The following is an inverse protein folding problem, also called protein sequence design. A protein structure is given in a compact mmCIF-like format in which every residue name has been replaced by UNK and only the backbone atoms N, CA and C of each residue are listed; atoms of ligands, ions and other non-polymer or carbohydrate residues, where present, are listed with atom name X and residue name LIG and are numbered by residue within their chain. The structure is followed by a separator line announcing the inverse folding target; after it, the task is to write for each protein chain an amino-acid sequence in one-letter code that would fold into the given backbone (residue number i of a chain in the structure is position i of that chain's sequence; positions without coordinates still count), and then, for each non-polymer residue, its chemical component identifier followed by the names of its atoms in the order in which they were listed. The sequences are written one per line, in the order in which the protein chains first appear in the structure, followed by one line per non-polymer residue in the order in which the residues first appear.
data_IF_385946939990
#
_entry.id   IF_385946939990
#
_cell.length_a   1.000
_cell.length_b   1.000
_cell.length_c   1.000
_cell.angle_alpha   90.00
_cell.angle_beta   90.00
_cell.angle_gamma   90.00
#
_symmetry.space_group_name_H-M   'P 1'
#
loop_
_entity.id
_entity.type
_entity.pdbx_description
1 polymer ?
#
# COMPACT_ATOMS: atom_id res chain seq x y z
N UNK A 1 31.72 1.09 -6.37
CA UNK A 1 30.70 2.07 -7.04
C UNK A 1 30.74 3.30 -7.20
N UNK A 2 30.71 3.97 -8.40
CA UNK A 2 30.85 5.35 -8.56
C UNK A 2 29.99 6.14 -7.33
N UNK A 3 28.63 6.07 -7.32
CA UNK A 3 27.85 6.43 -5.76
C UNK A 3 28.84 6.58 -4.83
N UNK A 4 29.19 5.24 -4.31
CA UNK A 4 29.90 5.25 -2.92
C UNK A 4 31.01 6.24 -2.73
N UNK A 5 32.08 6.31 -4.22
CA UNK A 5 33.13 7.12 -4.06
C UNK A 5 32.66 8.70 -4.61
N UNK A 6 31.63 9.07 -4.63
CA UNK A 6 31.37 10.51 -4.54
C UNK A 6 30.41 10.51 -3.42
N UNK A 7 30.30 9.72 -2.50
CA UNK A 7 29.13 9.96 -1.13
C UNK A 7 30.14 11.48 -0.20
N UNK A 8 29.30 11.90 0.08
CA UNK A 8 30.09 13.35 1.12
C UNK A 8 30.56 12.79 2.29
N UNK A 9 31.81 13.39 2.79
CA UNK A 9 32.55 13.09 3.95
C UNK A 9 31.95 14.06 5.34
N UNK A 10 31.15 14.99 5.09
CA UNK A 10 30.85 16.43 5.99
C UNK A 10 29.27 16.79 5.43
N UNK A 11 28.75 17.31 6.85
CA UNK A 11 27.45 18.00 6.34
C UNK A 11 27.96 19.32 5.38
N UNK A 12 28.59 20.01 5.67
CA UNK A 12 29.22 20.73 4.97
C UNK A 12 28.56 20.48 3.34
N UNK A 13 29.23 19.11 3.27
CA UNK A 13 29.72 18.85 1.61
C UNK A 13 27.87 17.74 1.18
N UNK A 14 27.25 18.01 2.68
CA UNK A 14 25.47 17.01 2.36
C UNK A 14 25.12 18.65 1.69
N UNK A 15 24.11 17.72 0.72
CA UNK A 15 23.75 18.53 -0.15
C UNK A 15 21.85 18.50 0.07
N UNK A 16 20.90 19.08 0.26
CA UNK A 16 19.44 18.98 0.81
C UNK A 16 19.75 18.99 2.13
N UNK A 17 18.08 18.47 2.64
CA UNK A 17 17.67 18.19 3.73
C UNK A 17 18.05 19.36 5.09
N UNK A 18 18.14 20.60 5.04
CA UNK A 18 18.77 22.08 5.44
C UNK A 18 17.97 21.72 6.73
N UNK A 19 16.68 21.65 6.85
CA UNK A 19 15.51 21.92 8.27
C UNK A 19 16.30 21.09 9.32
N UNK A 20 16.71 19.48 9.03
CA UNK A 20 17.35 18.46 9.46
C UNK A 20 18.19 18.79 9.95
N UNK A 21 19.69 19.15 8.78
CA UNK A 21 20.76 19.21 9.02
C UNK A 21 21.55 20.18 9.94
N UNK A 22 20.84 21.54 9.60
CA UNK A 22 21.10 23.12 9.82
C UNK A 22 20.36 22.99 11.32
N UNK A 23 19.30 22.42 11.54
CA UNK A 23 18.25 22.69 12.57
C UNK A 23 19.18 21.91 14.41
N UNK A 24 18.22 20.90 14.28
CA UNK A 24 18.51 20.27 16.05
C UNK A 24 19.58 19.62 16.05
N UNK A 25 19.99 19.22 14.96
CA UNK A 25 21.10 17.55 14.57
C UNK A 25 22.61 18.37 14.90
N UNK A 26 22.95 19.02 14.11
CA UNK A 26 23.97 19.96 13.91
C UNK A 26 24.36 20.75 15.63
N UNK A 27 23.72 20.58 16.26
CA UNK A 27 23.42 21.26 17.88
C UNK A 27 24.33 20.31 18.30
N UNK A 28 23.26 18.90 18.18
CA UNK A 28 23.60 17.81 19.36
C UNK A 28 24.84 16.94 18.60
N UNK A 29 25.34 17.23 17.90
CA UNK A 29 26.62 17.12 17.12
C UNK A 29 28.02 17.60 17.75
N UNK A 30 27.93 18.74 18.13
CA UNK A 30 28.72 20.13 18.50
C UNK A 30 28.77 18.88 20.32
N UNK A 31 27.92 19.21 20.79
CA UNK A 31 28.26 18.39 22.26
C UNK A 31 28.39 16.86 22.89
N UNK A 32 28.86 16.51 21.07
CA UNK A 32 28.87 14.77 21.39
C UNK A 32 28.07 13.68 21.49
N UNK A 33 26.89 14.39 21.40
CA UNK A 33 25.53 13.14 21.97
C UNK A 33 24.89 12.78 20.15
N UNK A 34 24.75 11.76 20.13
CA UNK A 34 24.08 11.24 19.05
C UNK A 34 22.75 10.68 19.94
N UNK A 35 21.38 11.13 19.36
CA UNK A 35 20.65 10.37 19.83
C UNK A 35 20.24 9.20 19.07
N UNK A 36 19.38 8.20 19.33
CA UNK A 36 18.95 7.15 18.89
C UNK A 36 17.65 7.47 18.15
N UNK A 37 17.85 7.37 16.97
CA UNK A 37 17.36 7.92 15.60
C UNK A 37 16.36 7.06 14.60
N UNK A 38 15.39 7.28 14.17
CA UNK A 38 15.21 6.56 12.59
C UNK A 38 15.37 7.66 11.47
N UNK A 39 15.56 7.25 10.63
CA UNK A 39 15.37 8.01 9.41
C UNK A 39 14.88 7.70 8.36
N UNK A 40 13.81 8.15 8.15
CA UNK A 40 12.46 7.79 6.98
C UNK A 40 12.47 8.71 6.07
N UNK A 41 12.31 8.09 4.94
CA UNK A 41 12.72 8.92 3.62
C UNK A 41 12.67 8.35 2.32
N UNK A 42 12.29 8.77 0.99
CA UNK A 42 12.22 7.84 0.17
C UNK A 42 13.98 7.52 -0.37
N UNK A 43 13.84 6.78 -1.20
CA UNK A 43 15.17 6.09 -1.91
C UNK A 43 16.21 7.20 -2.11
N UNK A 44 17.35 6.92 -2.04
CA UNK A 44 18.61 8.11 -2.80
C UNK A 44 18.37 9.39 -1.80
N UNK A 45 17.63 9.87 -0.95
CA UNK A 45 17.34 10.74 0.13
C UNK A 45 18.80 10.95 0.89
N UNK A 46 19.80 10.05 1.19
CA UNK A 46 20.90 10.21 1.92
C UNK A 46 20.98 9.98 3.09
N UNK A 47 19.86 8.74 3.90
CA UNK A 47 19.84 8.54 4.92
C UNK A 47 21.09 7.35 5.29
N UNK A 48 21.78 6.75 4.64
CA UNK A 48 23.12 5.70 5.24
C UNK A 48 24.04 6.99 5.45
N UNK A 49 24.21 7.74 4.25
CA UNK A 49 25.23 8.81 3.71
C UNK A 49 25.20 9.79 5.52
N UNK A 50 23.92 10.17 5.55
CA UNK A 50 23.61 11.31 6.94
C UNK A 50 24.18 10.48 8.56
N UNK A 51 23.56 8.89 8.30
CA UNK A 51 24.35 8.24 9.46
C UNK A 51 25.78 8.34 9.37
N UNK A 52 26.31 7.77 8.07
CA UNK A 52 27.81 7.74 8.59
C UNK A 52 28.42 9.10 8.80
N UNK A 53 27.60 10.21 8.48
CA UNK A 53 28.47 11.28 8.94
C UNK A 53 28.46 12.16 10.26
N UNK A 54 27.15 12.18 10.59
CA UNK A 54 26.21 11.80 12.06
C UNK A 54 27.68 11.35 12.96
N UNK A 55 27.82 9.92 12.89
CA UNK A 55 28.94 9.27 13.48
C UNK A 55 30.40 9.80 13.80
N UNK A 56 30.75 10.00 12.09
CA UNK A 56 32.11 10.39 11.70
C UNK A 56 32.40 11.77 12.42
N UNK A 57 31.40 12.87 12.58
CA UNK A 57 31.33 14.19 12.81
C UNK A 57 31.15 14.66 14.33
N UNK A 58 30.92 13.11 15.09
CA UNK A 58 30.19 13.34 16.75
C UNK A 58 31.41 13.51 17.29
N UNK A 59 32.13 14.63 17.87
CA UNK A 59 33.58 14.59 18.51
C UNK A 59 33.30 14.53 19.89
N UNK A 60 33.28 12.97 20.74
CA UNK A 60 33.77 13.20 22.33
C UNK A 60 34.79 14.17 22.83
N UNK A 61 34.47 14.75 23.14
CA UNK A 61 35.68 16.00 24.08
C UNK A 61 36.69 15.35 24.77
N UNK A 62 36.09 14.23 25.34
CA UNK A 62 37.19 13.12 26.48
C UNK A 62 36.97 11.55 26.35
N UNK A 63 36.88 11.31 24.99
CA UNK A 63 36.63 9.92 25.20
C UNK A 63 36.86 9.21 24.05
N UNK A 64 37.05 7.69 23.33
CA UNK A 64 37.46 7.38 22.29
C UNK A 64 36.04 7.91 20.90
N UNK A 65 36.66 7.77 19.69
CA UNK A 65 35.82 8.11 18.52
C UNK A 65 34.70 6.84 18.69
N UNK A 66 33.26 7.46 17.96
CA UNK A 66 32.56 6.65 18.03
C UNK A 66 32.67 5.19 16.88
N UNK A 67 32.49 3.91 17.66
CA UNK A 67 32.43 2.95 16.43
C UNK A 67 31.33 3.15 15.84
N UNK A 68 31.45 3.18 14.61
CA UNK A 68 30.20 2.68 13.53
C UNK A 68 30.02 1.48 12.63
N UNK A 69 29.09 0.65 13.07
CA UNK A 69 28.53 -0.66 12.37
C UNK A 69 27.23 -0.45 11.56
N UNK A 70 27.45 -1.07 10.99
CA UNK A 70 26.37 -1.20 9.80
C UNK A 70 25.69 -2.36 9.70
N UNK A 71 24.84 -2.56 9.75
CA UNK A 71 24.07 -4.09 9.26
C UNK A 71 22.74 -3.75 8.64
N UNK A 72 22.86 -4.45 7.13
CA UNK A 72 21.01 -4.64 6.65
C UNK A 72 20.02 -5.47 7.43
N UNK A 73 18.86 -5.40 7.83
CA UNK A 73 18.04 -5.90 7.85
C UNK A 73 17.64 -6.74 7.41
N UNK A 74 17.68 -6.94 5.93
CA UNK A 74 17.72 -8.17 5.11
C UNK A 74 17.88 -9.28 5.13
N UNK A 75 19.21 -8.67 5.41
CA UNK A 75 20.24 -10.25 5.27
C UNK A 75 20.81 -11.11 6.67
N UNK A 76 20.33 -9.48 7.32
CA UNK A 76 20.78 -10.13 9.01
C UNK A 76 19.67 -10.99 9.63
N UNK A 77 20.65 -11.84 10.72
CA UNK A 77 19.87 -12.74 11.57
C UNK A 77 19.86 -12.35 12.94
N UNK A 78 18.62 -12.99 13.63
CA UNK A 78 18.36 -12.24 15.25
C UNK A 78 19.46 -12.80 15.95
N UNK A 79 20.78 -13.56 15.78
CA UNK A 79 22.16 -14.19 16.17
C UNK A 79 23.28 -12.91 15.44
N UNK A 80 22.93 -12.52 14.46
CA UNK A 80 24.35 -11.18 14.18
C UNK A 80 23.60 -10.09 15.20
N UNK A 81 22.25 -9.47 14.98
CA UNK A 81 22.23 -8.57 16.23
C UNK A 81 22.79 -9.08 17.41
N UNK A 82 22.45 -10.00 18.04
CA UNK A 82 22.50 -10.25 19.77
C UNK A 82 24.49 -10.48 19.52
N UNK A 83 25.09 -11.04 18.66
CA UNK A 83 26.28 -11.03 19.00
C UNK A 83 27.14 -9.57 18.54
N UNK A 84 26.77 -8.57 17.94
CA UNK A 84 26.64 -7.21 17.64
C UNK A 84 26.81 -6.13 18.89
N UNK A 85 25.66 -6.50 19.62
CA UNK A 85 24.98 -6.10 20.81
C UNK A 85 25.91 -6.65 21.58
N UNK A 86 25.87 -7.67 22.52
CA UNK A 86 27.62 -8.24 22.97
C UNK A 86 28.87 -7.82 22.63
N UNK A 87 29.05 -7.62 21.96
CA UNK A 87 30.40 -7.03 21.25
C UNK A 87 30.66 -5.60 21.68
N UNK A 88 29.17 -4.58 21.51
CA UNK A 88 29.00 -3.50 21.92
C UNK A 88 29.14 -3.26 23.20
N UNK A 89 28.83 -4.09 24.12
CA UNK A 89 28.37 -3.82 25.43
C UNK A 89 30.11 -4.21 26.07
N UNK A 90 30.97 -4.89 25.46
CA UNK A 90 31.94 -5.85 25.97
C UNK A 90 32.59 -4.40 25.64
N UNK A 91 32.62 -4.27 24.64
CA UNK A 91 33.97 -2.81 24.21
C UNK A 91 33.68 -2.01 25.45
N UNK A 92 32.43 -1.35 25.34
CA UNK A 92 31.79 -0.02 26.02
C UNK A 92 32.93 -0.27 27.81
N UNK A 93 32.78 -1.47 28.39
CA UNK A 93 33.33 -1.85 29.69
C UNK A 93 34.66 -1.92 29.57
N UNK A 94 35.41 -2.61 28.17
CA UNK A 94 36.76 -2.12 28.24
C UNK A 94 37.22 -1.08 27.78
N UNK A 95 37.05 -0.21 27.05
CA UNK A 95 37.52 0.95 26.28
C UNK A 95 37.07 1.89 26.49
N UNK A 96 35.83 2.38 26.98
CA UNK A 96 34.70 3.37 26.58
C UNK A 96 34.11 3.60 25.88
N UNK A 97 34.62 3.26 24.66
CA UNK A 97 34.48 3.19 22.96
C UNK A 97 32.89 2.91 23.04
N UNK A 98 31.83 4.20 22.84
CA UNK A 98 30.52 3.48 22.19
C UNK A 98 29.87 3.35 20.84
N UNK A 99 29.15 2.72 21.04
CA UNK A 99 29.09 1.97 18.90
C UNK A 99 27.54 2.32 18.89
N UNK A 100 27.29 3.14 17.41
CA UNK A 100 26.36 3.46 16.49
C UNK A 100 25.95 2.06 15.84
N UNK A 101 25.16 1.56 15.77
CA UNK A 101 24.89 0.46 14.94
C UNK A 101 23.58 1.33 13.99
N UNK A 102 23.97 1.32 13.02
CA UNK A 102 23.09 1.70 11.70
C UNK A 102 22.40 0.01 11.38
N UNK A 103 20.93 0.22 11.21
CA UNK A 103 20.19 -0.45 10.41
C UNK A 103 19.61 -0.09 9.11
N UNK A 104 20.13 -0.57 8.25
CA UNK A 104 19.61 -0.09 7.04
C UNK A 104 18.16 -1.24 6.64
N UNK A 105 17.18 -0.29 5.98
CA UNK A 105 15.74 -1.67 5.82
C UNK A 105 15.17 -2.35 7.24
N UNK A 106 15.28 -0.88 8.11
CA UNK A 106 14.86 -1.72 9.90
C UNK A 106 12.95 -1.91 9.63
N UNK A 107 12.28 -2.17 8.38
CA UNK A 107 11.15 -2.44 8.39
C UNK A 107 11.00 -3.94 7.85
N UNK A 108 12.10 -4.62 7.48
CA UNK A 108 12.66 -5.97 7.75
C UNK A 108 12.68 -6.35 8.50
N UNK A 109 13.02 -6.35 9.72
CA UNK A 109 12.86 -7.01 11.15
C UNK A 109 11.65 -7.22 11.54
N UNK A 110 11.45 -8.66 12.05
CA UNK A 110 10.11 -9.51 12.50
C UNK A 110 10.70 -8.43 13.90
N UNK A 111 8.90 -8.63 14.56
CA UNK A 111 8.85 -8.12 15.97
C UNK A 111 10.08 -8.44 17.14
N UNK A 112 10.16 -10.11 16.80
CA UNK A 112 11.11 -10.45 17.96
C UNK A 112 12.65 -10.26 17.87
N UNK A 113 12.42 -9.62 16.34
CA UNK A 113 14.35 -9.14 15.82
C UNK A 113 14.35 -7.56 16.61
N UNK A 114 13.07 -6.86 16.46
CA UNK A 114 12.92 -5.67 17.01
C UNK A 114 13.23 -5.33 18.48
N UNK A 115 12.66 -6.16 18.85
CA UNK A 115 12.60 -6.41 20.69
C UNK A 115 14.08 -6.69 21.38
N UNK A 116 14.71 -7.34 20.25
CA UNK A 116 16.60 -7.13 20.77
C UNK A 116 16.97 -6.09 21.51
N UNK A 117 16.47 -5.07 20.43
CA UNK A 117 16.88 -3.82 20.75
C UNK A 117 16.46 -3.03 21.95
N UNK A 118 15.27 -2.88 23.05
CA UNK A 118 14.59 -2.28 23.33
C UNK A 118 15.44 -1.98 24.78
N UNK A 119 16.07 -3.46 25.68
CA UNK A 119 17.17 -3.19 26.55
C UNK A 119 18.28 -2.42 26.74
N UNK A 120 18.68 -2.67 25.56
CA UNK A 120 19.86 -2.28 25.04
C UNK A 120 20.14 -0.63 25.15
N UNK A 121 18.93 -0.52 24.16
CA UNK A 121 18.89 1.59 24.44
C UNK A 121 18.27 1.42 25.66
N UNK A 122 17.56 1.23 26.44
CA UNK A 122 17.20 1.56 27.90
C UNK A 122 18.36 1.48 28.88
N UNK A 123 19.43 0.65 28.35
CA UNK A 123 20.66 0.88 29.19
C UNK A 123 21.78 1.83 28.57
N UNK A 124 21.87 2.20 27.48
CA UNK A 124 22.59 3.18 26.57
C UNK A 124 23.63 2.96 26.19
N UNK A 125 23.68 1.39 26.40
CA UNK A 125 24.98 0.27 25.40
C UNK A 125 24.99 0.61 23.97
N UNK A 126 24.28 0.96 23.19
CA UNK A 126 24.37 1.22 22.08
C UNK A 126 23.35 2.59 21.48
N UNK A 127 24.01 3.39 20.53
CA UNK A 127 23.01 4.24 19.77
C UNK A 127 22.76 3.45 18.00
N UNK A 128 21.34 4.08 18.30
CA UNK A 128 20.67 2.96 17.50
C UNK A 128 20.15 4.17 16.19
N UNK A 129 20.84 3.68 15.05
CA UNK A 129 20.55 4.83 14.00
C UNK A 129 19.63 3.63 12.92
N UNK A 130 18.37 3.97 12.81
CA UNK A 130 17.64 2.88 11.89
C UNK A 130 17.06 3.73 10.42
N UNK A 131 17.06 3.45 9.36
CA UNK A 131 16.95 3.88 8.09
C UNK A 131 15.43 2.80 7.77
N UNK A 132 14.17 3.63 6.82
CA UNK A 132 13.31 3.07 6.32
C UNK A 132 12.71 3.92 5.32
N UNK A 133 12.34 3.33 4.19
CA UNK A 133 11.76 4.12 3.45
C UNK A 133 10.24 3.65 3.41
N UNK A 134 10.07 3.02 4.42
CA UNK A 134 8.50 2.75 4.64
C UNK A 134 7.74 3.59 5.86
N UNK A 135 6.56 4.31 6.35
CA UNK A 135 6.13 4.76 7.36
C UNK A 135 5.95 4.00 8.86
N UNK A 136 7.72 4.55 9.34
CA UNK A 136 7.45 3.88 10.53
C UNK A 136 6.80 2.96 11.92
N UNK A 137 5.91 3.97 11.64
CA UNK A 137 4.38 3.87 12.43
C UNK A 137 3.84 2.75 12.42
N UNK A 138 3.53 2.23 10.83
CA UNK A 138 3.23 0.85 10.53
C UNK A 138 3.84 -0.34 10.41
N UNK A 139 5.49 -0.21 10.47
CA UNK A 139 5.95 -1.63 10.21
C UNK A 139 6.81 -1.69 11.92
N UNK A 140 7.57 -0.33 12.61
CA UNK A 140 8.31 -0.43 13.71
C UNK A 140 7.59 -0.75 14.86
N UNK A 141 7.91 -1.46 16.31
CA UNK A 141 6.88 -1.79 17.25
C UNK A 141 6.44 -0.49 18.15
N UNK A 142 5.61 -0.18 18.84
CA UNK A 142 5.42 1.21 19.69
C UNK A 142 6.25 1.25 20.73
N UNK A 143 6.85 0.38 21.30
CA UNK A 143 7.68 0.14 21.92
C UNK A 143 9.16 0.44 21.50
N UNK A 144 9.48 0.21 20.32
CA UNK A 144 11.12 0.89 20.27
C UNK A 144 10.86 2.17 19.81
N UNK A 145 9.38 2.59 18.92
CA UNK A 145 9.64 4.26 18.08
C UNK A 145 9.34 5.30 19.37
N UNK A 146 9.01 4.60 20.52
CA UNK A 146 8.73 5.98 21.43
C UNK A 146 9.99 6.00 22.40
N UNK A 147 11.36 5.09 21.72
CA UNK A 147 12.80 5.57 22.14
C UNK A 147 13.27 5.73 20.98
N UNK A 148 13.15 6.29 19.90
CA UNK A 148 13.66 6.97 18.79
C UNK A 148 13.09 7.99 18.34
N UNK A 149 14.08 9.13 17.90
CA UNK A 149 13.49 9.73 17.54
C UNK A 149 13.31 10.34 15.48
N UNK A 150 11.96 10.05 15.40
CA UNK A 150 11.78 10.31 13.96
C UNK A 150 12.22 11.25 13.00
N UNK A 151 13.01 11.26 12.16
CA UNK A 151 13.73 12.24 11.43
C UNK A 151 13.55 11.79 10.06
N UNK A 152 12.31 13.25 9.46
CA UNK A 152 11.85 12.81 8.09
C UNK A 152 12.49 13.74 7.07
N UNK A 153 13.52 12.52 5.92
CA UNK A 153 14.03 13.39 5.08
C UNK A 153 13.26 13.56 3.72
N UNK A 154 13.45 14.59 3.57
CA UNK A 154 12.48 14.58 2.30
C UNK A 154 13.08 14.44 0.80
N UNK A 155 12.05 14.18 -0.42
CA UNK A 155 12.54 13.82 -1.87
C UNK A 155 13.50 15.04 -2.01
N UNK A 156 14.88 14.78 -2.44
CA UNK A 156 15.85 15.40 -2.91
C UNK A 156 14.71 16.74 -4.38
N UNK A 157 15.31 18.05 -4.18
CA UNK A 157 14.84 19.04 -5.08
C UNK A 157 15.61 18.74 -6.30
N UNK A 158 14.75 19.02 -7.73
CA UNK A 158 15.91 18.79 -8.72
C UNK A 158 17.34 19.46 -8.54
N UNK A 159 17.62 20.77 -8.25
CA UNK A 159 18.76 21.51 -7.80
C UNK A 159 19.60 21.20 -6.94
N UNK A 160 19.19 20.43 -5.92
CA UNK A 160 20.01 19.50 -5.04
C UNK A 160 20.93 18.60 -5.72
N UNK A 161 19.81 17.68 -6.41
CA UNK A 161 20.09 16.35 -7.37
C UNK A 161 21.21 16.92 -8.62
N UNK A 162 20.88 18.12 -8.98
CA UNK A 162 21.85 18.93 -9.99
C UNK A 162 23.23 19.05 -9.60
N UNK A 163 23.59 19.64 -8.01
CA UNK A 163 24.27 20.13 -7.41
C UNK A 163 25.27 19.09 -7.18
N UNK A 164 24.16 17.79 -6.43
CA UNK A 164 25.32 16.58 -6.33
C UNK A 164 26.29 15.98 -7.67
N UNK A 165 25.49 15.84 -9.00
CA UNK A 165 25.84 15.46 -10.10
C UNK A 165 26.90 16.80 -10.58
N UNK A 166 27.40 17.85 -10.19
CA UNK A 166 28.34 19.07 -10.40
C UNK A 166 29.05 18.60 -10.07
N UNK A 167 29.29 18.68 -8.62
CA UNK A 167 30.23 18.07 -7.14
C UNK A 167 30.96 16.51 -8.01
N UNK A 168 30.10 15.63 -8.27
CA UNK A 168 30.70 14.49 -8.69
C UNK A 168 31.69 14.57 -10.40
N UNK A 169 30.84 15.65 -10.85
CA UNK A 169 31.71 16.03 -12.74
C UNK A 169 33.06 16.90 -12.27
N UNK A 170 32.87 17.69 -10.91
CA UNK A 170 34.04 18.01 -10.75
C UNK A 170 35.29 17.53 -10.10
N UNK A 171 34.57 16.46 -9.26
CA UNK A 171 35.72 15.47 -8.90
C UNK A 171 36.35 14.80 -10.03
N UNK A 172 35.76 14.14 -11.14
CA UNK A 172 36.34 13.22 -11.96
C UNK A 172 37.10 14.36 -13.11
N UNK A 173 36.51 15.38 -13.72
CA UNK A 173 37.62 16.58 -14.25
C UNK A 173 39.07 17.01 -13.64
N UNK A 174 39.08 16.82 -12.07
CA UNK A 174 39.73 17.20 -11.50
C UNK A 174 41.01 16.05 -11.43
N UNK A 175 40.40 14.98 -11.89
CA UNK A 175 41.65 13.69 -11.59
C UNK A 175 41.80 12.82 -10.27
N UNK A 176 39.89 12.92 -9.60
CA UNK A 176 40.40 12.91 -7.98
C UNK A 176 39.39 11.40 -8.13
N UNK A 177 39.20 10.74 -9.06
CA UNK A 177 38.63 9.83 -9.42
C UNK A 177 39.43 8.79 -9.72
N UNK A 178 39.98 7.57 -9.71
CA UNK A 178 40.41 6.62 -9.99
C UNK A 178 40.49 5.81 -11.45
N UNK A 179 39.28 6.16 -11.90
CA UNK A 179 38.69 4.96 -12.92
C UNK A 179 38.20 5.72 -14.45
N UNK A 180 38.16 6.92 -13.95
CA UNK A 180 38.18 8.17 -15.25
C UNK A 180 39.04 9.02 -15.18
N UNK A 181 39.64 9.72 -16.49
CA UNK A 181 40.46 10.16 -16.99
C UNK A 181 39.99 11.56 -17.09
N UNK A 182 41.05 12.46 -16.20
CA UNK A 182 40.63 13.76 -16.10
C UNK A 182 40.75 14.11 -17.83
N UNK A 183 39.33 15.17 -18.23
CA UNK A 183 39.46 16.19 -18.75
C UNK A 183 39.16 15.39 -19.91
N UNK A 184 38.53 13.94 -20.32
CA UNK A 184 37.80 13.25 -21.26
C UNK A 184 36.10 13.75 -21.73
N UNK A 185 35.42 14.37 -20.88
CA UNK A 185 34.10 14.48 -20.52
C UNK A 185 33.55 15.59 -21.08
N UNK A 186 34.05 16.69 -21.86
CA UNK A 186 33.71 17.84 -22.18
C UNK A 186 32.27 18.08 -22.92
N UNK A 187 31.39 16.89 -23.58
CA UNK A 187 30.33 16.60 -23.65
C UNK A 187 28.97 16.25 -22.93
N UNK A 188 29.23 16.02 -21.33
CA UNK A 188 28.78 16.27 -20.57
C UNK A 188 28.80 17.52 -19.85
N UNK A 189 27.64 18.23 -20.40
CA UNK A 189 27.63 19.59 -19.84
C UNK A 189 26.23 19.72 -19.30
N UNK A 190 26.02 20.87 -18.50
CA UNK A 190 25.13 21.51 -17.81
C UNK A 190 23.94 20.92 -18.15
N UNK A 191 23.23 20.63 -19.23
CA UNK A 191 21.95 20.27 -19.46
C UNK A 191 21.80 19.05 -19.53
N UNK A 192 22.56 18.46 -19.73
CA UNK A 192 22.37 16.79 -19.63
C UNK A 192 22.64 16.17 -18.12
N UNK A 193 23.47 17.24 -17.45
CA UNK A 193 23.09 16.78 -15.85
C UNK A 193 22.11 17.62 -15.63
N UNK A 194 21.36 18.47 -15.69
CA UNK A 194 20.34 18.53 -15.31
C UNK A 194 18.57 17.57 -15.98
N UNK A 195 19.53 17.51 -17.03
CA UNK A 195 18.05 16.30 -17.56
C UNK A 195 18.37 14.98 -16.71
N UNK A 196 19.29 14.38 -16.45
CA UNK A 196 19.50 13.48 -15.32
C UNK A 196 19.26 13.99 -13.82
N UNK A 197 19.56 14.88 -13.60
CA UNK A 197 18.81 15.30 -12.22
C UNK A 197 17.38 14.96 -12.27
N UNK A 198 16.58 15.59 -13.23
CA UNK A 198 14.88 15.51 -14.13
C UNK A 198 14.63 14.22 -13.70
N UNK A 199 14.98 13.14 -14.51
CA UNK A 199 15.23 12.34 -14.65
C UNK A 199 14.87 11.40 -13.18
N UNK A 200 15.97 11.09 -12.60
CA UNK A 200 16.32 10.97 -11.19
C UNK A 200 15.42 10.90 -10.43
N UNK A 201 14.42 12.14 -10.89
CA UNK A 201 13.31 12.75 -9.20
C UNK A 201 13.26 12.66 -8.43
N UNK A 202 14.86 12.85 -7.71
CA UNK A 202 14.93 13.17 -6.26
C UNK A 202 15.86 11.83 -5.58
N UNK A 203 16.08 11.47 -6.80
CA UNK A 203 16.94 9.78 -6.34
C UNK A 203 18.71 10.55 -6.31
N UNK A 204 19.36 10.37 -5.52
CA UNK A 204 20.50 10.72 -5.41
C UNK A 204 21.07 9.71 -6.46
N UNK A 205 20.99 8.44 -5.62
CA UNK A 205 21.72 6.99 -6.07
C UNK A 205 21.57 6.77 -7.53
N UNK A 206 19.98 7.01 -7.98
CA UNK A 206 19.70 6.83 -9.35
C UNK A 206 20.52 8.09 -10.18
N UNK A 207 20.40 9.47 -9.93
CA UNK A 207 21.48 10.74 -10.49
C UNK A 207 22.92 10.20 -11.07
N UNK A 208 23.51 9.55 -9.61
CA UNK A 208 25.03 9.06 -9.81
C UNK A 208 24.84 7.93 -10.72
N UNK A 209 24.43 6.80 -10.58
CA UNK A 209 24.32 5.90 -11.35
C UNK A 209 24.01 6.27 -13.24
N UNK A 210 23.06 6.93 -13.28
CA UNK A 210 23.04 7.63 -14.64
C UNK A 210 24.08 8.16 -15.11
N UNK A 211 24.91 9.29 -14.01
CA UNK A 211 25.83 9.93 -14.34
C UNK A 211 27.81 8.78 -15.07
N UNK A 212 27.73 7.88 -14.15
CA UNK A 212 28.38 6.72 -14.25
C UNK A 212 28.39 6.03 -15.58
N UNK A 213 26.95 5.83 -15.96
CA UNK A 213 26.51 4.97 -17.14
C UNK A 213 26.70 5.97 -18.00
N UNK A 214 26.65 7.38 -18.07
CA UNK A 214 27.12 8.61 -18.99
C UNK A 214 28.59 8.51 -19.41
N UNK A 215 29.85 8.41 -18.27
CA UNK A 215 30.55 8.32 -18.26
C UNK A 215 31.62 7.26 -18.96
N UNK A 216 30.63 6.12 -18.21
CA UNK A 216 31.19 4.60 -19.07
C UNK A 216 30.81 4.61 -21.07
N UNK A 217 29.98 5.35 -21.47
CA UNK A 217 29.87 5.55 -22.34
C UNK A 217 30.60 6.17 -23.71
N UNK A 218 31.18 5.00 -24.68
CA UNK A 218 31.97 6.03 -25.75
C UNK A 218 30.99 7.24 -26.45
N UNK A 219 30.78 7.90 -25.94
CA UNK A 219 29.42 8.93 -26.02
C UNK A 219 29.78 10.12 -27.19
N UNK A 220 30.57 9.80 -27.93
CA UNK A 220 30.38 10.81 -29.27
C UNK A 220 29.62 10.99 -30.13
N UNK A 221 28.68 9.57 -30.48
CA UNK A 221 27.71 9.10 -31.41
C UNK A 221 26.58 9.60 -31.25
N UNK A 222 25.94 9.64 -30.21
CA UNK A 222 24.16 10.44 -30.31
C UNK A 222 23.81 10.21 -28.55
N UNK A 223 23.56 11.35 -28.09
CA UNK A 223 22.98 12.10 -27.15
C UNK A 223 21.71 11.60 -27.07
N UNK A 224 20.68 11.64 -28.18
CA UNK A 224 19.27 11.12 -27.93
C UNK A 224 19.52 9.31 -27.92
N UNK A 225 20.67 8.79 -28.20
CA UNK A 225 20.52 7.30 -28.14
C UNK A 225 20.98 7.17 -26.71
N UNK A 226 21.50 7.94 -25.51
CA UNK A 226 22.16 8.17 -24.42
C UNK A 226 20.81 8.01 -24.18
N UNK A 227 20.46 9.68 -23.64
CA UNK A 227 19.27 9.51 -23.56
C UNK A 227 17.73 8.76 -23.41
N UNK A 228 17.96 7.86 -24.36
CA UNK A 228 17.14 6.66 -24.55
C UNK A 228 17.09 5.23 -23.95
N UNK A 229 18.42 5.26 -23.59
CA UNK A 229 19.24 4.21 -23.05
C UNK A 229 18.81 4.48 -20.94
N UNK A 230 19.53 6.02 -20.90
CA UNK A 230 19.12 6.17 -19.60
C UNK A 230 17.60 6.06 -19.24
N UNK A 231 16.78 6.61 -20.09
CA UNK A 231 15.14 6.34 -19.98
C UNK A 231 14.52 5.06 -19.63
N UNK A 232 15.43 3.93 -20.42
CA UNK A 232 15.07 2.58 -19.87
C UNK A 232 15.34 2.30 -18.87
N UNK A 233 16.79 2.66 -18.32
CA UNK A 233 17.10 2.37 -17.00
C UNK A 233 16.43 2.87 -15.75
N UNK A 234 15.96 3.75 -16.05
CA UNK A 234 15.61 4.66 -14.92
C UNK A 234 14.25 4.22 -14.77
N UNK A 235 13.06 3.70 -15.95
CA UNK A 235 12.05 2.65 -15.51
C UNK A 235 12.01 1.54 -14.62
N UNK A 236 13.42 0.63 -15.45
CA UNK A 236 13.14 -0.44 -14.80
C UNK A 236 14.27 -0.33 -12.81
N UNK A 237 14.55 0.81 -13.12
CA UNK A 237 14.91 0.67 -11.00
C UNK A 237 13.57 1.74 -10.41
N UNK A 238 12.64 2.24 -10.76
CA UNK A 238 11.18 2.62 -10.16
C UNK A 238 10.75 1.00 -9.67
N UNK A 239 10.85 0.00 -10.42
CA UNK A 239 10.29 -1.30 -10.07
C UNK A 239 10.28 -1.90 -8.55
N UNK A 240 11.00 -0.87 -7.71
CA UNK A 240 11.34 -1.85 -6.09
C UNK A 240 11.05 -0.73 -5.18
N UNK A 241 10.43 0.39 -5.41
CA UNK A 241 10.31 1.53 -4.51
C UNK A 241 9.04 2.12 -4.46
N UNK A 242 8.89 2.97 -3.45
CA UNK A 242 7.37 3.30 -3.14
C UNK A 242 6.58 3.85 -4.38
N UNK A 243 6.93 4.36 -5.24
CA UNK A 243 6.67 4.61 -7.05
C UNK A 243 5.61 3.90 -7.27
N UNK A 244 6.04 2.31 -6.87
CA UNK A 244 5.03 1.22 -7.56
C UNK A 244 3.70 1.45 -6.86
N UNK A 245 3.24 1.37 -5.33
CA UNK A 245 2.60 1.59 -4.61
C UNK A 245 1.82 3.37 -5.06
N UNK A 246 2.58 4.05 -5.47
CA UNK A 246 1.82 5.63 -6.04
C UNK A 246 1.48 5.43 -7.11
N UNK A 247 2.13 4.98 -8.56
CA UNK A 247 1.45 4.46 -9.42
C UNK A 247 0.13 3.51 -9.45
N UNK A 248 0.29 2.53 -8.93
CA UNK A 248 -1.15 1.78 -8.90
C UNK A 248 -2.12 2.49 -7.83
N UNK A 249 -1.93 3.49 -7.24
CA UNK A 249 -2.55 4.54 -6.56
C UNK A 249 -3.69 5.28 -7.39
N UNK A 250 -2.93 6.15 -8.24
CA UNK A 250 -2.93 6.96 -8.90
C UNK A 250 -3.82 5.86 -9.93
N UNK A 251 -3.74 4.96 -10.87
CA UNK A 251 -4.30 4.36 -11.81
C UNK A 251 -5.53 4.10 -11.00
N UNK A 252 -5.79 3.38 -10.03
CA UNK A 252 -7.38 3.38 -9.17
C UNK A 252 -8.29 4.49 -9.17
N UNK A 253 -7.44 5.72 -8.40
CA UNK A 253 -8.03 6.97 -8.18
C UNK A 253 -8.89 7.56 -9.51
N UNK A 254 -7.92 7.23 -10.50
CA UNK A 254 -8.24 7.75 -12.09
C UNK A 254 -9.15 6.89 -12.35
N UNK A 255 -9.52 5.72 -12.00
CA UNK A 255 -10.71 5.01 -12.48
C UNK A 255 -11.85 5.25 -11.76
N UNK A 256 -11.53 5.68 -10.27
CA UNK A 256 -12.53 6.11 -9.57
C UNK A 256 -13.48 7.14 -9.43
N UNK A 257 -12.38 8.15 -10.33
CA UNK A 257 -12.52 9.14 -11.24
C UNK A 257 -13.38 9.43 -11.62
N UNK A 258 -13.34 8.63 -12.89
CA UNK A 258 -14.43 8.20 -13.64
C UNK A 258 -13.36 8.89 -15.27
N UNK A 259 -11.64 8.55 -14.72
CA UNK A 259 -11.22 9.39 -16.10
C UNK A 259 -10.08 8.10 -16.47
N UNK A 260 -10.84 7.96 -17.78
CA UNK A 260 -10.10 6.93 -18.94
C UNK A 260 -8.75 6.93 -19.17
N UNK A 261 -8.69 7.97 -19.67
CA UNK A 261 -6.94 8.71 -20.23
C UNK A 261 -6.34 8.56 -18.72
N UNK A 262 -6.36 9.63 -18.10
CA UNK A 262 -5.26 9.03 -16.92
C UNK A 262 -5.62 7.80 -16.37
N UNK A 263 -5.98 6.59 -16.55
CA UNK A 263 -6.14 5.51 -15.93
C UNK A 263 -5.23 4.77 -16.94
N UNK A 264 -5.18 4.97 -18.43
CA UNK A 264 -4.23 4.33 -19.42
C UNK A 264 -3.49 4.93 -19.17
N UNK A 265 -2.45 6.27 -18.85
CA UNK A 265 -1.86 6.21 -18.85
C UNK A 265 -0.64 6.05 -17.57
N UNK A 266 -1.53 5.98 -16.14
CA UNK A 266 -0.62 5.16 -15.17
C UNK A 266 -0.44 3.81 -15.58
N UNK A 267 -1.67 3.24 -16.17
CA UNK A 267 -1.41 1.70 -16.82
C UNK A 267 0.16 1.46 -17.39
N UNK A 268 -0.17 2.21 -18.60
CA UNK A 268 1.19 2.70 -19.45
C UNK A 268 2.56 2.91 -18.51
N UNK A 269 2.70 3.34 -17.80
CA UNK A 269 3.39 3.72 -16.84
C UNK A 269 4.27 2.78 -16.24
N UNK A 270 3.09 1.73 -15.39
CA UNK A 270 3.22 0.69 -15.24
C UNK A 270 3.92 -0.30 -15.61
N UNK A 271 3.35 -0.66 -16.89
CA UNK A 271 3.95 -1.42 -17.61
C UNK A 271 5.24 -1.28 -18.85
N UNK A 272 5.28 -0.14 -19.03
CA UNK A 272 6.42 0.48 -18.76
C UNK A 272 7.56 0.24 -18.02
N UNK A 273 7.31 0.99 -16.53
CA UNK A 273 7.85 0.68 -15.87
C UNK A 273 8.82 -0.98 -15.40
N UNK A 274 7.94 -2.47 -16.11
CA UNK A 274 8.04 -3.60 -15.59
C UNK A 274 7.25 -4.21 -14.65
N UNK A 275 6.23 -3.36 -14.44
CA UNK A 275 5.47 -3.94 -13.34
C UNK A 275 4.94 -5.66 -13.42
N UNK A 276 4.45 -6.37 -12.99
CA UNK A 276 3.86 -7.67 -13.00
C UNK A 276 2.57 -7.42 -13.25
N UNK A 277 2.30 -7.76 -14.56
CA UNK A 277 0.86 -7.85 -15.00
C UNK A 277 -0.22 -8.31 -14.14
N UNK A 278 -0.14 -9.52 -13.66
CA UNK A 278 -0.79 -10.26 -12.97
C UNK A 278 -0.84 -9.39 -11.61
N UNK A 279 -0.18 -8.68 -11.10
CA UNK A 279 0.20 -7.64 -10.00
C UNK A 279 -1.13 -6.41 -10.15
N UNK A 280 -0.64 -5.73 -11.40
CA UNK A 280 -1.85 -5.06 -12.05
C UNK A 280 -3.03 -5.59 -12.18
N UNK A 281 -3.60 -6.79 -12.54
CA UNK A 281 -4.96 -7.34 -12.92
C UNK A 281 -5.67 -7.98 -11.52
N UNK A 282 -4.31 -8.47 -10.29
CA UNK A 282 -4.93 -8.57 -8.88
C UNK A 282 -5.74 -6.98 -8.43
N UNK A 283 -5.04 -6.01 -8.64
CA UNK A 283 -5.84 -4.79 -8.34
C UNK A 283 -7.14 -4.17 -8.77
N UNK A 284 -6.92 -4.38 -9.89
CA UNK A 284 -8.07 -4.61 -11.13
C UNK A 284 -9.26 -5.37 -10.15
N UNK A 285 -9.52 -6.24 -9.93
CA UNK A 285 -10.26 -7.40 -8.93
C UNK A 285 -10.40 -6.19 -8.08
N UNK A 286 -9.80 -5.82 -7.38
CA UNK A 286 -10.30 -5.47 -6.01
C UNK A 286 -11.40 -3.59 -6.51
N UNK A 287 -10.74 -3.01 -6.92
CA UNK A 287 -11.54 -1.94 -7.88
C UNK A 287 -12.55 -2.16 -7.97
N UNK A 288 -12.85 -3.27 -9.03
CA UNK A 288 -13.98 -3.78 -9.35
C UNK A 288 -15.21 -3.96 -8.29
N UNK A 289 -14.74 -4.55 -7.24
CA UNK A 289 -15.45 -4.98 -5.85
C UNK A 289 -15.19 -3.54 -4.98
N UNK A 290 -14.19 -2.96 -4.89
CA UNK A 290 -14.69 -1.18 -4.44
C UNK A 290 -15.37 -0.52 -4.88
N UNK A 291 -15.16 0.07 -5.94
CA UNK A 291 -15.59 0.91 -6.52
C UNK A 291 -16.43 0.66 -7.36
N UNK A 292 -16.86 -0.35 -8.43
CA UNK A 292 -17.70 -0.52 -9.07
C UNK A 292 -19.12 -1.30 -8.26
N UNK A 293 -19.16 -2.60 -7.74
CA UNK A 293 -19.56 -3.11 -7.10
C UNK A 293 -21.05 -4.14 -8.03
N UNK A 294 -20.86 -4.43 -8.74
CA UNK A 294 -21.35 -4.65 -10.25
C UNK A 294 -20.75 -6.12 -10.52
N UNK A 295 -21.22 -7.31 -10.71
CA UNK A 295 -20.76 -8.97 -11.28
C UNK A 295 -20.27 -8.69 -12.43
N UNK A 296 -20.56 -7.51 -13.38
CA UNK A 296 -20.16 -7.81 -14.50
C UNK A 296 -18.54 -7.29 -14.58
N UNK A 297 -18.67 -5.99 -13.53
CA UNK A 297 -16.81 -5.91 -13.45
C UNK A 297 -16.07 -6.78 -12.83
N UNK A 298 -16.55 -7.20 -11.94
CA UNK A 298 -15.81 -8.39 -11.51
C UNK A 298 -15.55 -9.58 -11.87
N UNK A 299 -16.30 -9.83 -13.38
CA UNK A 299 -15.82 -10.95 -14.11
C UNK A 299 -15.04 -10.08 -14.72
N UNK A 300 -15.09 -9.50 -15.67
CA UNK A 300 -14.29 -8.17 -16.20
C UNK A 300 -12.72 -8.64 -15.97
N UNK A 301 -12.56 -8.28 -14.88
CA UNK A 301 -11.39 -8.01 -13.99
C UNK A 301 -10.63 -9.25 -13.53
N UNK A 302 -11.82 -10.30 -13.18
CA UNK A 302 -11.07 -12.12 -13.04
C UNK A 302 -10.73 -12.40 -14.42
N UNK A 303 -11.60 -12.41 -15.66
CA UNK A 303 -11.00 -12.93 -16.74
C UNK A 303 -10.06 -12.05 -17.46
N UNK A 304 -9.67 -10.69 -17.23
CA UNK A 304 -8.57 -10.24 -17.64
C UNK A 304 -7.53 -10.68 -16.83
N UNK A 305 -7.46 -10.73 -15.36
CA UNK A 305 -6.68 -11.67 -14.57
C UNK A 305 -6.47 -12.68 -15.32
N UNK A 306 -6.89 -14.27 -15.79
CA UNK A 306 -6.85 -15.25 -16.70
C UNK A 306 -6.28 -14.86 -17.92
N UNK A 307 -6.75 -13.82 -18.57
CA UNK A 307 -5.78 -13.25 -19.78
C UNK A 307 -4.46 -13.14 -19.57
N UNK A 308 -4.37 -12.48 -18.53
CA UNK A 308 -2.76 -11.56 -18.61
C UNK A 308 -1.76 -12.99 -18.15
N UNK A 309 -2.47 -14.13 -17.34
CA UNK A 309 -1.84 -15.55 -16.80
C UNK A 309 -1.16 -16.38 -18.39
N UNK A 310 -2.49 -16.44 -19.42
CA UNK A 310 -2.28 -17.26 -20.34
C UNK A 310 -1.43 -16.50 -21.48
N UNK A 311 -1.76 -15.31 -22.09
CA UNK A 311 -1.17 -14.36 -23.22
C UNK A 311 0.18 -13.62 -22.52
N UNK A 312 0.65 -13.21 -21.49
CA UNK A 312 1.50 -12.63 -21.28
C UNK A 312 1.89 -11.45 -21.92
N UNK A 313 2.73 -10.31 -21.71
CA UNK A 313 3.23 -9.35 -21.94
C UNK A 313 4.69 -9.43 -23.09
N UNK A 314 4.25 -8.75 -24.98
CA UNK A 314 3.41 -7.41 -24.27
C UNK A 314 1.89 -7.25 -24.74
N UNK A 315 1.47 -8.67 -25.34
CA UNK A 315 -0.16 -8.43 -25.66
C UNK A 315 -0.73 -8.57 -24.82
N UNK A 316 -0.57 -8.92 -23.64
CA UNK A 316 -1.79 -8.75 -22.22
C UNK A 316 -2.08 -7.26 -22.15
N UNK A 317 -1.02 -6.45 -22.34
CA UNK A 317 -1.54 -4.86 -21.99
C UNK A 317 -2.68 -4.28 -22.57
N UNK A 318 -3.26 -5.05 -24.19
CA UNK A 318 -4.46 -4.67 -24.78
C UNK A 318 -5.86 -5.44 -23.91
N UNK A 319 -5.51 -6.33 -22.96
CA UNK A 319 -6.73 -7.04 -22.06
C UNK A 319 -6.52 -6.29 -21.22
N UNK A 320 -5.38 -5.53 -20.30
CA UNK A 320 -5.45 -4.51 -18.90
C UNK A 320 -6.09 -3.15 -19.84
N UNK A 321 -5.96 -2.74 -20.79
CA UNK A 321 -6.75 -1.66 -21.06
C UNK A 321 -8.10 -1.61 -21.43
N UNK A 322 -8.12 -3.02 -22.02
CA UNK A 322 -9.71 -2.90 -22.17
C UNK A 322 -10.43 -2.97 -20.90
N UNK A 323 -9.75 -3.75 -20.08
CA UNK A 323 -10.50 -3.92 -18.20
C UNK A 323 -10.82 -1.99 -17.88
N UNK A 324 -9.48 -1.57 -17.69
CA UNK A 324 -9.12 -0.14 -17.53
C UNK A 324 -10.11 1.10 -17.52
N UNK A 325 -10.10 0.93 -18.79
CA UNK A 325 -11.20 1.53 -19.28
C UNK A 325 -12.86 1.33 -19.36
N UNK A 326 -13.02 0.13 -19.20
CA UNK A 326 -14.44 -0.59 -18.85
C UNK A 326 -14.57 0.28 -17.10
N UNK A 327 -14.03 -0.54 -16.44
CA UNK A 327 -13.78 0.30 -15.02
C UNK A 327 -14.17 1.13 -14.91
N UNK A 328 -13.22 2.27 -15.59
CA UNK A 328 -13.07 3.87 -15.41
C UNK A 328 -14.72 4.31 -16.29
N UNK A 329 -15.52 3.85 -17.01
CA UNK A 329 -16.60 4.38 -17.38
C UNK A 329 -17.50 3.76 -16.65
N UNK A 330 -17.58 2.59 -16.17
CA UNK A 330 -18.99 1.71 -15.80
C UNK A 330 -19.42 3.07 -14.26
N UNK A 331 -20.30 2.89 -14.13
CA UNK A 331 -21.30 3.24 -12.76
C UNK A 331 -21.17 3.20 -11.43
N UNK A 332 -20.47 4.38 -10.74
CA UNK A 332 -19.28 4.01 -9.51
C UNK A 332 -20.30 3.89 -8.30
N UNK A 333 -19.98 2.67 -7.70
CA UNK A 333 -20.40 2.11 -6.16
C UNK A 333 -19.78 1.56 -5.09
N UNK A 334 -19.47 2.73 -3.95
CA UNK A 334 -18.73 2.05 -2.99
C UNK A 334 -19.45 1.44 -1.87
N UNK A 335 -21.42 1.13 -1.96
CA UNK A 335 -21.97 0.91 -1.05
C UNK A 335 -21.58 -0.51 -0.49
N UNK A 336 -20.77 -1.74 -1.40
CA UNK A 336 -20.62 -3.11 -0.05
C UNK A 336 -19.72 -2.36 0.46
N UNK A 337 -18.50 -1.82 -0.03
CA UNK A 337 -17.04 -1.39 0.80
C UNK A 337 -17.48 -1.03 2.12
N UNK A 338 -18.20 0.24 1.74
CA UNK A 338 -18.57 1.16 2.88
C UNK A 338 -19.31 0.12 4.07
N UNK A 339 -20.07 -0.22 3.72
CA UNK A 339 -20.79 -1.65 4.71
C UNK A 339 -20.25 -2.13 5.42
N UNK A 340 -19.11 -3.05 4.61
CA UNK A 340 -18.22 -4.03 5.23
C UNK A 340 -16.96 -3.59 6.00
N UNK A 341 -16.75 -2.07 5.40
CA UNK A 341 -16.25 -1.46 6.85
C UNK A 341 -17.03 -0.91 8.11
N UNK A 342 -18.29 -0.46 8.01
CA UNK A 342 -18.64 -0.15 9.17
C UNK A 342 -19.18 -1.14 10.38
N UNK A 343 -19.48 -2.51 9.44
CA UNK A 343 -19.58 -4.33 9.90
C UNK A 343 -18.21 -4.19 10.64
N UNK A 344 -16.78 -4.43 10.27
CA UNK A 344 -15.84 -4.54 10.68
C UNK A 344 -15.32 -3.56 11.85
N UNK A 345 -15.48 -2.32 11.87
CA UNK A 345 -15.87 -1.51 13.07
C UNK A 345 -16.42 -1.62 14.04
N UNK A 346 -17.50 -1.66 13.98
CA UNK A 346 -18.97 -2.11 15.03
C UNK A 346 -18.10 -3.62 15.54
N UNK A 347 -17.60 -4.62 15.23
CA UNK A 347 -16.84 -5.79 15.32
C UNK A 347 -15.82 -5.59 16.53
N UNK A 348 -14.97 -4.01 15.64
CA UNK A 348 -13.96 -4.05 16.39
C UNK A 348 -13.80 -3.78 17.88
N UNK A 349 -15.19 -2.64 18.13
CA UNK A 349 -15.43 -1.79 18.72
C UNK A 349 -16.17 -2.26 20.01
N UNK A 350 -17.04 -3.73 19.62
CA UNK A 350 -18.62 -4.18 20.14
C UNK A 350 -17.69 -5.25 20.73
N UNK A 351 -18.86 -5.69 21.93
CA UNK A 351 -18.71 -7.37 22.76
C UNK A 351 -18.52 -8.64 21.43
N UNK A 352 -18.06 -9.43 21.78
CA UNK A 352 -18.45 -10.46 20.81
C UNK A 352 -19.90 -11.20 21.40
N UNK A 353 -20.58 -11.11 20.82
CA UNK A 353 -22.09 -11.44 21.27
C UNK A 353 -22.17 -13.00 20.59
N UNK A 354 -23.10 -13.24 21.59
CA UNK A 354 -23.13 -15.09 20.79
C UNK A 354 -24.00 -15.34 19.88
N UNK A 355 -23.92 -16.19 18.67
CA UNK A 355 -24.81 -16.28 17.67
C UNK A 355 -26.24 -16.48 18.24
N UNK A 356 -27.31 -16.45 17.64
CA UNK A 356 -28.57 -16.82 17.72
C UNK A 356 -28.64 -17.80 18.01
N UNK A 357 -29.53 -19.07 18.68
CA UNK A 357 -30.09 -20.23 19.03
C UNK A 357 -30.30 -20.55 17.91
N UNK A 358 -31.49 -20.58 17.47
CA UNK A 358 -32.49 -20.51 16.12
C UNK A 358 -31.60 -20.37 15.12
N UNK A 359 -30.66 -20.07 14.63
CA UNK A 359 -30.08 -19.69 13.58
C UNK A 359 -28.67 -20.44 13.64
N UNK A 360 -28.09 -21.36 14.72
CA UNK A 360 -27.20 -22.43 14.79
C UNK A 360 -27.59 -23.34 14.21
N UNK A 361 -26.87 -24.62 13.66
CA UNK A 361 -26.68 -25.69 13.37
C UNK A 361 -27.26 -26.51 14.49
N UNK A 362 -28.47 -27.77 14.39
CA UNK A 362 -28.21 -28.95 15.01
C UNK A 362 -27.98 -30.30 14.74
N UNK A 363 -26.49 -30.50 14.66
CA UNK A 363 -26.28 -31.86 13.91
C UNK A 363 -26.68 -33.06 15.01
N UNK A 364 -26.94 -32.63 16.21
CA UNK A 364 -26.95 -33.56 17.42
C UNK A 364 -28.08 -33.75 18.29
N UNK A 365 -28.69 -34.59 18.52
CA UNK A 365 -29.69 -34.96 19.35
C UNK A 365 -29.62 -33.45 20.40
N UNK A 366 -28.25 -33.77 21.23
CA UNK A 366 -28.15 -32.62 22.29
C UNK A 366 -28.07 -31.43 22.64
N UNK A 367 -27.66 -30.62 20.72
CA UNK A 367 -28.14 -29.62 20.24
C UNK A 367 -29.54 -28.98 20.04
N UNK A 368 -30.39 -30.07 19.39
CA UNK A 368 -31.62 -29.82 19.28
C UNK A 368 -32.48 -29.70 20.59
N UNK A 369 -31.96 -30.61 21.83
CA UNK A 369 -32.34 -30.38 23.03
C UNK A 369 -31.81 -29.03 24.17
N UNK A 370 -30.67 -28.50 23.62
CA UNK A 370 -30.21 -27.58 23.80
C UNK A 370 -31.24 -26.39 22.99
N UNK A 371 -31.72 -26.59 22.41
CA UNK A 371 -32.84 -25.56 21.44
C UNK A 371 -32.33 -25.02 20.23
N UNK A 372 -30.70 -25.38 19.45
CA UNK A 372 -30.31 -25.13 18.49
C UNK A 372 -31.31 -25.56 17.28
N UNK A 373 -31.03 -24.56 16.57
CA UNK A 373 -32.10 -24.21 15.03
C UNK A 373 -33.49 -24.30 15.95
N UNK A 374 -33.89 -24.20 16.69
CA UNK A 374 -35.27 -24.24 17.34
C UNK A 374 -35.82 -22.67 16.75
N UNK A 375 -37.33 -23.21 16.27
CA UNK A 375 -38.14 -21.77 15.25
C UNK A 375 -37.58 -21.15 14.39
N UNK A 376 -36.42 -21.83 13.64
CA UNK A 376 -35.78 -21.85 12.28
C UNK A 376 -36.58 -22.08 11.27
N UNK A 377 -37.00 -20.60 10.49
CA UNK A 377 -37.99 -20.67 9.52
C UNK A 377 -36.98 -20.75 8.34
N UNK A 378 -37.10 -22.11 7.58
CA UNK A 378 -36.62 -22.15 6.40
C UNK A 378 -37.05 -21.29 4.91
N UNK A 379 -36.79 -20.25 4.70
CA UNK A 379 -37.78 -19.31 3.55
C UNK A 379 -38.07 -20.39 2.83
N UNK A 380 -37.78 -21.44 2.26
CA UNK A 380 -37.57 -22.24 0.59
C UNK A 380 -38.73 -22.95 1.11
N UNK A 381 -39.40 -23.21 2.21
CA UNK A 381 -40.37 -23.94 2.78
C UNK A 381 -42.09 -23.03 2.70
N UNK A 382 -41.70 -21.85 2.07
CA UNK A 382 -43.14 -21.10 2.01
C UNK A 382 -43.17 -20.46 0.62
N UNK A 383 -44.27 -20.41 0.27
CA UNK A 383 -44.26 -19.87 -0.75
C UNK A 383 -44.82 -18.30 -0.91
N UNK A 384 -44.04 -17.96 0.07
CA UNK A 384 -44.28 -15.82 0.31
C UNK A 384 -42.46 -15.92 1.10
N UNK A 385 -42.69 -14.87 1.19
CA UNK A 385 -41.29 -14.23 2.43
C UNK A 385 -41.87 -14.08 3.53
N UNK A 386 -40.36 -14.61 4.35
CA UNK A 386 -40.87 -15.02 5.99
C UNK A 386 -39.41 -13.72 6.82
N UNK A 387 -40.50 -13.18 7.59
CA UNK A 387 -39.76 -12.70 8.69
C UNK A 387 -38.90 -13.20 9.93
N UNK A 388 -37.15 -13.07 9.96
CA UNK A 388 -36.39 -14.19 10.71
C UNK A 388 -35.16 -12.60 11.20
N UNK A 389 -35.25 -12.94 12.49
CA UNK A 389 -34.22 -11.73 12.57
C UNK A 389 -32.88 -13.02 12.81
N UNK A 390 -31.54 -12.22 12.63
CA UNK A 390 -30.50 -13.02 12.16
C UNK A 390 -29.14 -12.23 13.82
N UNK A 391 -29.55 -11.01 13.49
CA UNK A 391 -28.58 -10.79 14.60
C UNK A 391 -29.38 -11.26 16.13
N UNK A 392 -27.79 -10.87 16.95
CA UNK A 392 -28.45 -10.91 18.37
C UNK A 392 -28.85 -9.85 18.95
N UNK A 393 -30.07 -10.00 20.29
CA UNK A 393 -30.78 -8.83 20.42
C UNK A 393 -29.96 -7.64 20.67
N UNK A 394 -28.80 -6.98 20.97
CA UNK A 394 -27.76 -6.34 21.19
C UNK A 394 -27.65 -5.13 19.86
N UNK A 395 -27.72 -6.01 19.16
CA UNK A 395 -27.86 -5.73 17.46
C UNK A 395 -28.92 -5.54 16.53
N UNK A 396 -30.31 -5.80 16.86
CA UNK A 396 -31.40 -5.35 16.42
C UNK A 396 -31.50 -4.22 15.98
N UNK A 397 -31.88 -3.79 14.85
CA UNK A 397 -32.40 -2.62 14.06
C UNK A 397 -30.84 -2.01 13.68
N UNK A 398 -29.75 -3.10 13.81
CA UNK A 398 -28.25 -2.08 13.07
C UNK A 398 -28.42 -2.19 11.66
N UNK A 399 -28.29 -1.32 10.62
CA UNK A 399 -28.32 -1.11 9.34
C UNK A 399 -26.67 -0.87 9.01
N UNK A 400 -26.23 -1.81 8.12
CA UNK A 400 -24.87 -1.47 7.70
C UNK A 400 -24.60 -0.79 5.88
N UNK A 401 -25.42 -1.90 5.17
CA UNK A 401 -25.61 -1.17 4.15
C UNK A 401 -26.55 -0.10 3.60
N UNK A 402 -26.38 1.12 3.27
CA UNK A 402 -27.40 2.09 2.80
C UNK A 402 -28.44 1.34 1.39
N UNK A 403 -29.69 1.86 1.27
CA UNK A 403 -30.68 1.62 0.56
C UNK A 403 -29.62 1.71 -0.69
N UNK A 404 -29.74 0.97 -2.28
CA UNK A 404 -29.52 0.99 -3.07
C UNK A 404 -29.97 3.01 -4.01
N UNK A 405 -28.51 3.33 -4.44
CA UNK A 405 -29.25 4.90 -5.13
C UNK A 405 -30.66 4.79 -6.00
N UNK A 406 -31.44 5.60 -5.96
CA UNK A 406 -32.54 5.63 -6.52
C UNK A 406 -32.17 6.30 -7.90
N UNK A 407 -32.68 5.48 -8.97
CA UNK A 407 -32.62 5.59 -10.40
C UNK A 407 -32.63 7.06 -10.97
N UNK A 408 -32.73 8.28 -10.07
CA UNK A 408 -32.81 9.69 -10.24
C UNK A 408 -31.16 10.20 -9.86
N UNK A 409 -30.37 9.37 -8.96
CA UNK A 409 -29.21 10.21 -8.32
C UNK A 409 -27.94 8.86 -9.40
N UNK A 410 -27.93 8.79 -10.26
CA UNK A 410 -27.25 8.40 -11.39
C UNK A 410 -26.82 8.92 -12.78
N UNK A 411 -27.41 10.37 -12.64
CA UNK A 411 -27.54 11.40 -13.57
C UNK A 411 -26.17 12.44 -13.39
N UNK A 412 -25.37 11.42 -13.54
CA UNK A 412 -23.74 11.84 -13.86
C UNK A 412 -23.23 11.17 -14.88
N UNK A 413 -23.26 11.03 -16.68
CA UNK A 413 -22.76 10.66 -17.81
C UNK A 413 -23.21 9.49 -18.03
N UNK A 414 -23.91 9.31 -18.75
CA UNK A 414 -24.44 7.98 -19.85
C UNK A 414 -25.13 8.10 -20.36
N UNK A 415 -25.49 8.13 -21.75
CA UNK A 415 -26.70 8.40 -22.39
C UNK A 415 -27.83 7.39 -21.85
N UNK A 416 -28.99 7.76 -22.27
CA UNK A 416 -30.50 7.35 -21.55
C UNK A 416 -30.66 5.80 -22.40
N UNK A 417 -29.66 4.96 -23.13
CA UNK A 417 -30.42 3.66 -23.67
C UNK A 417 -29.93 2.40 -23.26
N UNK A 418 -28.81 3.05 -21.82
CA UNK A 418 -28.93 1.70 -20.92
C UNK A 418 -29.40 1.45 -19.76
N UNK A 419 -30.31 1.59 -19.29
CA UNK A 419 -31.46 1.41 -18.43
C UNK A 419 -32.21 0.43 -18.47
N UNK A 420 -31.48 -0.63 -19.12
CA UNK A 420 -32.89 -1.64 -19.51
C UNK A 420 -32.15 -2.97 -18.82
N UNK A 421 -31.64 -3.07 -17.59
CA UNK A 421 -30.95 -4.41 -16.73
C UNK A 421 -32.06 -4.41 -15.93
N UNK A 422 -32.18 -5.35 -15.66
CA UNK A 422 -33.57 -6.32 -15.05
C UNK A 422 -33.50 -6.02 -13.11
N UNK A 423 -33.89 -4.77 -13.05
CA UNK A 423 -33.41 -4.60 -11.84
C UNK A 423 -34.33 -5.64 -10.79
N UNK A 424 -33.88 -5.76 -9.86
CA UNK A 424 -34.96 -6.61 -8.81
C UNK A 424 -34.80 -7.92 -9.01
N UNK A 425 -34.15 -8.53 -8.16
CA UNK A 425 -34.06 -10.42 -8.40
C UNK A 425 -35.58 -10.45 -8.02
N UNK A 426 -36.55 -10.57 -8.38
CA UNK A 426 -37.88 -11.19 -7.92
C UNK A 426 -37.57 -12.45 -8.17
N UNK A 427 -37.25 -12.99 -6.68
CA UNK A 427 -37.56 -14.33 -7.11
C UNK A 427 -38.52 -14.92 -7.27
N UNK A 428 -39.16 -15.40 -8.40
CA UNK A 428 -40.08 -15.88 -8.95
C UNK A 428 -40.80 -16.95 -8.47
N UNK A 429 -41.37 -17.56 -7.09
CA UNK A 429 -41.18 -18.25 -6.23
C UNK A 429 -42.55 -19.50 -7.15
N UNK A 430 -41.93 -20.65 -7.46
CA UNK A 430 -42.78 -21.36 -8.25
C UNK A 430 -43.71 -21.87 -7.00
N UNK A 431 -45.05 -22.02 -7.06
CA UNK A 431 -45.94 -22.26 -5.79
C UNK A 431 -46.85 -23.80 -6.26
N UNK A 432 -45.48 -24.61 -5.54
CA UNK A 432 -45.46 -26.00 -5.60
C UNK A 432 -45.85 -26.52 -4.50
N UNK A 433 -45.96 -27.64 -3.60
CA UNK A 433 -45.69 -27.92 -2.28
C UNK A 433 -45.27 -26.82 -1.21
N UNK A 434 -45.56 -25.93 -1.28
CA UNK A 434 -44.94 -24.55 0.00
C UNK A 434 -45.87 -24.44 0.73
N UNK A 435 -45.64 -24.09 1.80
CA UNK A 435 -46.80 -23.53 2.76
C UNK A 435 -47.09 -22.33 2.64
N UNK A 436 -47.93 -21.95 2.91
CA UNK A 436 -48.39 -20.55 2.92
C UNK A 436 -49.19 -20.03 4.56
N UNK A 437 -48.48 -19.18 4.98
CA UNK A 437 -49.00 -18.55 6.33
C UNK A 437 -48.71 -17.06 6.02
N UNK A 438 -50.11 -16.53 5.99
CA UNK A 438 -50.45 -15.33 5.79
C UNK A 438 -49.98 -14.20 7.06
N UNK A 439 -50.29 -15.05 8.21
CA UNK A 439 -49.25 -13.84 9.54
C UNK A 439 -48.04 -13.71 9.41
N UNK A 440 -47.22 -14.80 8.97
CA UNK A 440 -45.92 -14.52 8.75
C UNK A 440 -45.46 -13.69 7.42
N UNK A 441 -46.53 -13.54 6.64
CA UNK A 441 -46.04 -12.72 5.37
C UNK A 441 -46.64 -11.18 5.77
N UNK A 442 -47.82 -11.08 7.15
CA UNK A 442 -47.57 -9.51 7.32
C UNK A 442 -46.74 -9.17 8.10
N UNK A 443 -45.96 -10.30 8.78
CA UNK A 443 -44.73 -10.35 10.17
C UNK A 443 -43.86 -9.52 9.23
N UNK A 444 -43.73 -10.11 7.56
CA UNK A 444 -42.48 -9.64 6.99
C UNK A 444 -43.29 -8.30 6.41
N UNK A 445 -44.22 -7.99 5.64
CA UNK A 445 -44.17 -6.83 5.36
C UNK A 445 -44.03 -5.45 6.36
N UNK A 446 -45.02 -5.73 7.75
CA UNK A 446 -44.54 -4.81 8.67
C UNK A 446 -43.14 -4.57 8.90
N UNK A 447 -42.11 -5.95 9.03
CA UNK A 447 -40.98 -5.23 9.87
C UNK A 447 -40.09 -5.60 8.34
N UNK A 448 -40.11 -5.46 7.47
CA UNK A 448 -38.84 -5.54 6.21
C UNK A 448 -39.30 -4.89 4.72
N UNK A 449 -40.67 -4.67 4.70
CA UNK A 449 -41.41 -4.05 3.49
C UNK A 449 -41.82 -2.82 3.99
N UNK A 450 -41.56 -1.93 4.52
CA UNK A 450 -42.03 -0.66 5.07
C UNK A 450 -43.38 -0.80 5.24
N UNK A 451 -44.05 -1.33 5.86
CA UNK A 451 -45.65 -1.75 5.51
C UNK A 451 -46.19 -1.88 4.53
N UNK A 452 -45.62 -2.06 3.36
CA UNK A 452 -46.27 -2.03 2.01
C UNK A 452 -46.68 -3.44 1.52
N UNK A 453 -47.61 -4.09 0.73
CA UNK A 453 -48.41 -5.78 0.56
C UNK A 453 -46.78 -5.80 0.09
N UNK A 454 -46.53 -7.30 -0.10
CA UNK A 454 -45.81 -8.19 -0.96
C UNK A 454 -46.35 -8.01 -2.45
N UNK A 455 -45.22 -7.58 -3.46
CA UNK A 455 -46.08 -7.46 -5.18
C UNK A 455 -46.44 -8.76 -5.49
N UNK A 456 -46.36 -10.14 -4.74
CA UNK A 456 -46.63 -11.47 -5.07
C UNK A 456 -48.39 -11.59 -3.99
N UNK A 457 -48.55 -10.84 -3.00
CA UNK A 457 -49.82 -11.10 -2.31
C UNK A 457 -50.74 -10.93 -2.92
N UNK A 458 -51.82 -10.15 -3.76
CA UNK A 458 -52.85 -10.14 -4.60
C UNK A 458 -52.63 -11.80 -5.96
N UNK A 459 -51.35 -12.26 -5.85
CA UNK A 459 -52.03 -13.41 -6.74
C UNK A 459 -51.62 -14.47 -5.97
N UNK A 460 -50.89 -14.80 -4.88
CA UNK A 460 -51.20 -15.40 -3.93
C UNK A 460 -52.62 -15.57 -3.43
N UNK A 461 -53.16 -14.49 -2.51
CA UNK A 461 -54.94 -14.38 -1.97
C UNK A 461 -55.60 -14.94 -3.77
N UNK A 462 -56.05 -14.74 -4.90
CA UNK A 462 -56.64 -15.09 -5.97
C UNK A 462 -56.23 -16.96 -6.44
N UNK A 463 -55.04 -17.24 -5.77
CA UNK A 463 -54.80 -18.94 -5.61
C UNK A 463 -55.46 -19.47 -4.98
N UNK A 464 -55.55 -18.73 -3.06
CA UNK A 464 -56.19 -19.09 -2.29
C UNK A 464 -57.54 -19.73 -2.53
N UNK A 465 -57.95 -18.40 -3.07
CA UNK A 465 -59.69 -18.69 -3.20
C UNK A 465 -59.93 -19.03 -4.25
N UNK A 466 -59.17 -19.97 -5.25
CA UNK A 466 -59.60 -20.71 -6.48
C UNK A 466 -59.34 -22.39 -5.84
N UNK A 467 -58.38 -22.33 -4.82
CA UNK A 467 -58.53 -23.75 -4.26
C UNK A 467 -58.96 -23.99 -2.79
N UNK A 468 -60.13 -22.94 -2.54
CA UNK A 468 -60.94 -23.17 -1.56
C UNK A 468 -62.21 -23.37 -2.04
N UNK A 469 -62.52 -23.04 -3.80
CA UNK A 469 -63.49 -23.17 -4.14
C UNK A 469 -64.00 -24.76 -5.11
N UNK A 470 -63.15 -25.34 -4.76
CA UNK A 470 -63.29 -26.92 -5.49
C UNK A 470 -64.46 -27.63 -4.44
N UNK A 471 -65.15 -27.85 -4.75
CA UNK A 471 -66.26 -28.84 -3.69
C UNK A 471 -65.73 -30.38 -3.63
#
# INVERSE_FOLDING_TARGET
PFAERMRPHSLDEYVGQDEVVRGSLRGLLRKGHIPSMVLWGPPGSGKTTLARIVTHEATTPQGPPFRFVELSATTASANDVKRLVDEAVHRQSLTGQRTVLFIDEMQRFNRAQQDLFLPVLERGHITLLAATTENPSFRLQGALLSRLRVVVLSKLAEDDCLHILEQAMARVRRGHDDEFQAGAYAWIDSELLRWIARMADGDARAALQALELALVSEGHQDREHLQASLRRTALKYDRAGDAHYDTISALHKSIRGSDPDAALYWLARMVAGGDDPLFIARRLIVCASEDCCSVEMLNLATATYRACEIVGLPECGINLSHCVVTLAECPKSTRSYRAWKKALSKVASDYNYPVPLHIRNAPTRLMKELGYSAMYRYEPSFAHPVYQEFFPPELHGTRFLSPPPSPESVSHVLPAEAATGPGSCQRRFQLGDRAVDLDLLQEWEEKRNDRQPWAGRAALERRLQRQGSTP
#
